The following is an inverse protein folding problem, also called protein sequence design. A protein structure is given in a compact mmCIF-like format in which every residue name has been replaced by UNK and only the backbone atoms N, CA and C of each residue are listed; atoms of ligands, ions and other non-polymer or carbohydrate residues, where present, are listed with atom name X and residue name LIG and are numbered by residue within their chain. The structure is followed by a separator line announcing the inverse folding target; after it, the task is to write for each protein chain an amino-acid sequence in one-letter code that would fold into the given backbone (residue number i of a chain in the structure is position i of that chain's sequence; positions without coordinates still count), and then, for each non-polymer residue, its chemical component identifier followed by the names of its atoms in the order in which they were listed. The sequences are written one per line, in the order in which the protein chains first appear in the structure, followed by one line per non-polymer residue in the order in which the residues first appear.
data_IF_497568526086
#
_entry.id   IF_497568526086
#
_cell.length_a   1.000
_cell.length_b   1.000
_cell.length_c   1.000
_cell.angle_alpha   90.00
_cell.angle_beta   90.00
_cell.angle_gamma   90.00
#
_symmetry.space_group_name_H-M   'P 1'
#
loop_
_entity.id
_entity.type
_entity.pdbx_description
1 polymer ?
#
# COMPACT_ATOMS: atom_id res chain seq x y z
N UNK A 1 -10.06 20.57 -6.65
CA UNK A 1 -7.99 21.06 -5.85
C UNK A 1 -8.75 20.92 -4.30
N UNK A 2 -9.14 20.26 -3.66
CA UNK A 2 -9.68 20.13 -1.81
C UNK A 2 -8.31 19.35 -1.42
N UNK A 3 -8.57 20.38 -0.23
CA UNK A 3 -7.25 19.79 1.18
C UNK A 3 -7.53 18.35 1.55
N UNK A 4 -6.84 17.47 2.09
CA UNK A 4 -7.20 16.62 3.00
C UNK A 4 -8.64 16.80 4.28
N UNK A 5 -8.58 17.91 4.43
CA UNK A 5 -9.38 18.08 5.32
C UNK A 5 -10.73 18.59 4.37
N UNK A 6 -11.51 18.70 3.16
CA UNK A 6 -11.93 18.91 2.59
C UNK A 6 -12.08 20.16 2.10
N UNK A 7 -11.40 21.11 2.30
CA UNK A 7 -11.39 22.47 2.08
C UNK A 7 -10.93 22.62 0.49
N UNK A 8 -11.54 23.90 -0.15
CA UNK A 8 -10.69 24.26 -1.08
C UNK A 8 -9.39 24.60 -0.82
N UNK A 9 -8.28 23.92 -2.10
CA UNK A 9 -7.11 24.73 -1.49
C UNK A 9 -6.16 24.98 -2.94
N UNK A 10 -5.63 25.88 -3.46
CA UNK A 10 -4.68 26.36 -4.35
C UNK A 10 -3.46 25.46 -4.18
N UNK A 11 -2.94 24.71 -3.38
CA UNK A 11 -1.74 23.71 -3.81
C UNK A 11 -1.53 22.59 -4.09
N UNK A 12 -2.66 22.42 -5.03
CA UNK A 12 -2.26 20.94 -6.15
C UNK A 12 -3.05 21.53 -7.02
N UNK A 13 -2.78 22.10 -7.55
CA UNK A 13 -2.16 22.25 -9.19
C UNK A 13 -3.41 22.91 -9.83
N UNK A 14 -4.14 23.70 -9.94
CA UNK A 14 -4.55 24.51 -11.16
C UNK A 14 -4.63 25.94 -11.34
N UNK A 15 -4.02 26.13 -12.40
CA UNK A 15 -3.14 27.48 -12.71
C UNK A 15 -4.05 28.79 -12.82
N UNK A 16 -5.42 28.45 -12.22
CA UNK A 16 -6.25 29.62 -12.31
C UNK A 16 -6.86 30.02 -10.87
N UNK A 17 -5.90 29.59 -9.93
CA UNK A 17 -6.64 29.63 -8.85
C UNK A 17 -6.16 31.11 -8.03
N UNK A 18 -5.61 32.17 -9.11
CA UNK A 18 -5.35 33.12 -8.79
C UNK A 18 -6.51 34.62 -9.53
N UNK A 19 -7.15 33.68 -10.21
CA UNK A 19 -8.46 34.82 -10.69
C UNK A 19 -9.56 34.66 -9.25
N UNK A 20 -10.07 36.06 -9.46
CA UNK A 20 -10.96 36.87 -8.18
C UNK A 20 -12.11 35.50 -8.05
N UNK A 21 -12.16 35.01 -8.89
CA UNK A 21 -13.46 33.95 -8.53
C UNK A 21 -13.10 32.77 -7.78
N UNK A 22 -11.97 32.12 -8.41
CA UNK A 22 -11.25 30.93 -7.52
C UNK A 22 -11.00 31.63 -6.35
N UNK A 23 -10.16 32.57 -6.10
CA UNK A 23 -9.64 33.37 -4.70
C UNK A 23 -10.91 33.32 -3.64
N UNK A 24 -12.24 33.61 -3.92
CA UNK A 24 -13.24 33.58 -3.33
C UNK A 24 -13.77 32.53 -2.61
N UNK A 25 -13.58 31.31 -2.98
CA UNK A 25 -13.73 29.88 -2.86
C UNK A 25 -12.84 29.24 -2.18
N UNK A 26 -11.53 29.61 -1.72
CA UNK A 26 -10.32 29.00 -1.30
C UNK A 26 -11.12 29.46 -0.07
N UNK A 27 -9.94 28.13 0.86
CA UNK A 27 -10.49 27.80 2.41
C UNK A 27 -12.00 27.43 2.49
N UNK A 28 -12.96 27.74 1.83
CA UNK A 28 -14.24 27.15 1.90
C UNK A 28 -14.21 25.70 2.63
N UNK A 29 -15.29 25.15 2.95
CA UNK A 29 -15.66 23.50 2.78
C UNK A 29 -16.36 23.27 1.92
N UNK A 30 -15.91 21.72 1.36
CA UNK A 30 -16.32 21.36 -0.28
C UNK A 30 -18.39 21.94 -0.16
N UNK A 31 -18.67 21.85 0.48
CA UNK A 31 -20.50 22.21 0.82
C UNK A 31 -20.54 23.29 0.51
N UNK A 32 -20.30 24.00 1.51
CA UNK A 32 -20.25 25.68 1.60
C UNK A 32 -19.85 26.37 -0.06
N UNK A 33 -18.80 25.19 -0.32
CA UNK A 33 -18.36 26.06 -1.87
C UNK A 33 -19.23 25.82 -2.77
N UNK A 34 -20.02 24.43 -2.84
CA UNK A 34 -20.82 23.92 -3.79
C UNK A 34 -21.88 25.18 -3.90
N UNK A 35 -22.52 25.26 -2.87
CA UNK A 35 -23.91 26.21 -2.84
C UNK A 35 -23.35 27.81 -3.06
N UNK A 36 -21.88 28.13 -2.61
CA UNK A 36 -20.99 29.68 -2.99
C UNK A 36 -21.36 29.66 -4.94
N UNK A 37 -21.09 28.00 -5.36
CA UNK A 37 -20.92 28.29 -6.89
C UNK A 37 -22.12 28.41 -7.85
N UNK A 38 -23.30 27.77 -7.08
CA UNK A 38 -24.50 27.84 -7.17
C UNK A 38 -25.15 29.32 -7.40
N UNK A 39 -25.08 29.93 -6.73
CA UNK A 39 -25.60 31.12 -6.54
C UNK A 39 -24.59 32.05 -7.25
N UNK A 40 -23.36 31.87 -7.88
CA UNK A 40 -22.32 32.81 -8.28
C UNK A 40 -23.06 32.52 -9.54
N UNK A 41 -23.22 31.01 -10.19
CA UNK A 41 -24.13 31.28 -11.74
C UNK A 41 -25.15 31.77 -11.51
N UNK A 42 -26.01 31.94 -10.83
CA UNK A 42 -27.48 32.51 -10.69
C UNK A 42 -27.07 34.00 -10.47
N UNK A 43 -26.27 34.45 -10.16
CA UNK A 43 -26.29 36.37 -10.32
C UNK A 43 -25.46 36.37 -11.47
N UNK A 44 -24.81 36.01 -12.05
CA UNK A 44 -24.29 35.90 -13.38
C UNK A 44 -25.06 35.77 -14.81
N UNK A 45 -26.39 34.90 -14.28
CA UNK A 45 -27.00 34.49 -14.91
C UNK A 45 -26.62 33.24 -16.55
N UNK A 46 -25.81 32.44 -15.51
CA UNK A 46 -24.95 30.96 -16.28
C UNK A 46 -26.06 29.63 -15.75
N UNK A 47 -26.98 29.89 -14.96
CA UNK A 47 -27.35 28.92 -14.61
C UNK A 47 -29.12 28.90 -15.54
N UNK A 48 -29.24 27.50 -16.14
CA UNK A 48 -30.25 27.72 -16.76
C UNK A 48 -31.48 26.95 -15.94
N UNK A 49 -31.08 25.70 -15.03
CA UNK A 49 -31.87 25.06 -14.02
C UNK A 49 -31.47 24.82 -12.89
N UNK A 50 -32.12 23.60 -12.03
CA UNK A 50 -31.59 23.33 -10.70
C UNK A 50 -33.19 21.87 -10.91
N UNK A 51 -32.29 20.16 -11.21
CA UNK A 51 -32.91 19.24 -11.32
C UNK A 51 -32.65 18.56 -9.89
N UNK A 52 -33.53 17.91 -9.34
CA UNK A 52 -33.02 16.56 -8.30
C UNK A 52 -32.67 15.28 -9.20
N UNK A 53 -31.57 15.14 -8.72
CA UNK A 53 -30.84 13.80 -9.78
C UNK A 53 -30.60 12.50 -8.62
N UNK A 54 -30.97 11.42 -9.16
CA UNK A 54 -30.82 10.54 -8.18
C UNK A 54 -29.58 9.59 -8.67
N UNK A 55 -28.61 9.42 -7.98
CA UNK A 55 -27.56 8.63 -8.56
C UNK A 55 -26.44 7.86 -6.98
N UNK A 56 -25.41 7.44 -7.71
CA UNK A 56 -24.71 6.41 -6.73
C UNK A 56 -24.30 7.39 -6.31
N UNK A 57 -23.31 7.61 -4.79
CA UNK A 57 -22.35 8.22 -4.71
C UNK A 57 -21.53 6.53 -4.12
N UNK A 58 -20.12 7.04 -4.41
CA UNK A 58 -18.95 6.25 -3.29
C UNK A 58 -19.18 6.81 -2.21
N UNK A 59 -19.09 6.09 -0.92
CA UNK A 59 -18.75 6.24 0.25
C UNK A 59 -17.73 5.46 0.88
N UNK A 60 -16.82 6.06 2.08
CA UNK A 60 -15.97 5.20 2.78
C UNK A 60 -16.85 3.82 3.91
N UNK A 61 -16.06 2.95 3.59
CA UNK A 61 -17.21 1.97 4.08
C UNK A 61 -16.62 1.67 5.39
N UNK A 62 -15.88 2.56 6.13
CA UNK A 62 -15.63 2.93 7.44
C UNK A 62 -16.91 4.00 8.05
N UNK A 63 -16.51 5.16 7.17
CA UNK A 63 -16.39 6.61 7.59
C UNK A 63 -18.22 7.11 7.58
N UNK A 64 -18.56 5.94 6.39
CA UNK A 64 -19.84 6.42 5.56
C UNK A 64 -19.57 7.71 4.98
N UNK A 65 -18.79 8.54 5.06
CA UNK A 65 -18.06 9.90 4.59
C UNK A 65 -18.30 9.81 3.20
N UNK A 66 -18.66 10.58 1.83
CA UNK A 66 -18.70 10.76 0.59
C UNK A 66 -16.94 10.90 0.21
N UNK A 67 -16.58 9.90 -0.73
CA UNK A 67 -15.61 9.65 -1.16
C UNK A 67 -15.49 10.84 -1.91
N UNK A 68 -14.10 11.66 -2.04
CA UNK A 68 -13.69 13.00 -3.07
C UNK A 68 -12.31 12.30 -3.24
N UNK A 69 -12.30 12.27 -4.89
CA UNK A 69 -11.56 12.14 -5.75
C UNK A 69 -10.43 13.17 -5.57
N UNK A 70 -8.70 13.02 -5.17
CA UNK A 70 -7.74 14.06 -5.08
C UNK A 70 -6.15 13.53 -5.12
N UNK A 71 -5.80 14.56 -5.49
CA UNK A 71 -4.16 13.91 -6.09
C UNK A 71 -3.36 14.09 -5.23
N UNK A 72 -2.63 12.94 -4.85
CA UNK A 72 -1.25 12.93 -3.71
C UNK A 72 -0.90 12.06 -4.04
N UNK A 73 0.51 12.45 -3.64
CA UNK A 73 2.05 11.68 -3.74
C UNK A 73 1.48 10.34 -2.73
N UNK A 74 1.55 9.03 -3.32
CA UNK A 74 1.14 7.54 -2.88
C UNK A 74 2.33 6.22 -3.26
N UNK A 75 2.58 5.53 -2.66
CA UNK A 75 2.87 4.49 -2.92
C UNK A 75 2.49 3.75 -3.76
N UNK A 76 2.79 3.11 -4.79
CA UNK A 76 2.00 1.73 -5.37
C UNK A 76 2.85 0.67 -5.77
N UNK A 77 1.85 -0.05 -5.33
CA UNK A 77 2.58 -1.63 -6.34
C UNK A 77 1.83 -1.75 -7.97
N UNK A 78 2.82 -2.01 -9.09
CA UNK A 78 2.88 -2.28 -10.09
C UNK A 78 2.04 -3.70 -10.18
N UNK A 79 0.39 -3.53 -10.88
CA UNK A 79 0.19 -5.51 -10.56
C UNK A 79 -0.30 -5.33 -11.94
N UNK A 80 -0.18 -4.92 -12.49
CA UNK A 80 -0.10 -5.44 -14.21
C UNK A 80 1.48 -5.16 -14.83
N UNK A 81 2.40 -4.50 -14.22
CA UNK A 81 3.65 -4.48 -15.08
C UNK A 81 4.74 -5.64 -15.24
N UNK A 82 4.90 -6.30 -16.21
CA UNK A 82 6.25 -7.37 -16.13
C UNK A 82 6.81 -7.19 -15.15
N UNK A 83 7.47 -8.11 -14.37
CA UNK A 83 8.11 -8.61 -13.22
C UNK A 83 9.41 -8.77 -13.61
N UNK A 84 10.99 -8.24 -13.21
CA UNK A 84 12.13 -8.54 -12.85
C UNK A 84 12.89 -9.34 -11.95
N UNK A 85 12.95 -10.38 -12.12
CA UNK A 85 13.47 -11.43 -11.12
C UNK A 85 15.11 -10.96 -11.14
N UNK A 86 15.03 -9.58 -10.36
CA UNK A 86 16.54 -9.59 -9.27
C UNK A 86 17.42 -10.93 -8.86
N UNK A 87 18.53 -11.80 -9.51
CA UNK A 87 18.59 -12.46 -8.51
C UNK A 87 18.40 -13.62 -8.17
N UNK A 88 16.84 -14.24 -8.81
CA UNK A 88 16.54 -15.33 -8.42
C UNK A 88 16.67 -16.01 -10.00
N UNK A 89 16.67 -16.94 -10.47
CA UNK A 89 16.44 -17.82 -11.54
C UNK A 89 15.11 -17.62 -12.04
N UNK A 90 14.73 -16.49 -13.01
CA UNK A 90 13.98 -16.72 -13.48
C UNK A 90 12.63 -18.34 -13.56
N UNK A 91 11.59 -18.41 -13.49
CA UNK A 91 10.77 -19.57 -14.08
C UNK A 91 11.24 -19.78 -15.17
N UNK A 92 11.24 -21.01 -15.66
CA UNK A 92 11.67 -21.46 -16.84
C UNK A 92 11.40 -20.79 -18.27
N UNK A 93 9.65 -20.88 -17.48
CA UNK A 93 8.58 -20.59 -18.98
C UNK A 93 9.19 -18.48 -19.02
N UNK A 94 9.39 -18.26 -18.32
CA UNK A 94 9.69 -16.56 -18.80
C UNK A 94 11.14 -15.66 -18.90
N UNK A 95 12.07 -16.35 -18.47
CA UNK A 95 13.86 -16.32 -18.14
C UNK A 95 14.16 -15.69 -19.65
N UNK A 96 13.38 -15.65 -20.93
CA UNK A 96 14.28 -15.83 -22.62
C UNK A 96 13.16 -14.56 -23.22
N UNK A 97 12.25 -13.96 -22.58
CA UNK A 97 11.37 -13.44 -23.32
C UNK A 97 11.73 -11.77 -23.12
N UNK A 98 11.77 -11.14 -24.23
CA UNK A 98 12.17 -9.65 -24.10
C UNK A 98 11.04 -9.14 -23.83
N UNK A 99 10.11 -9.33 -23.88
CA UNK A 99 8.13 -9.25 -24.08
C UNK A 99 7.29 -10.58 -23.22
N UNK A 100 7.01 -10.26 -22.13
CA UNK A 100 6.37 -11.69 -22.08
C UNK A 100 5.28 -11.77 -22.18
N UNK A 101 4.27 -12.89 -22.64
CA UNK A 101 3.66 -13.12 -22.85
C UNK A 101 1.95 -13.04 -22.23
N UNK A 102 1.52 -12.23 -22.63
CA UNK A 102 -0.09 -11.96 -22.37
C UNK A 102 -0.85 -13.19 -21.81
N UNK A 103 -1.54 -13.39 -21.16
CA UNK A 103 -2.78 -14.12 -20.68
C UNK A 103 -3.60 -14.38 -21.64
N UNK A 104 -4.07 -15.60 -22.19
CA UNK A 104 -4.70 -15.47 -23.84
C UNK A 104 -6.58 -14.62 -23.17
N UNK A 105 -6.66 -13.46 -24.25
CA UNK A 105 -8.24 -12.87 -24.24
C UNK A 105 -7.98 -11.60 -23.39
N UNK A 106 -6.75 -11.53 -22.70
CA UNK A 106 -6.90 -10.37 -21.35
C UNK A 106 -5.57 -9.18 -22.19
N UNK A 107 -5.40 -8.32 -21.30
CA UNK A 107 -4.28 -7.44 -20.81
C UNK A 107 -2.88 -7.56 -19.99
N UNK A 108 -3.33 -9.09 -19.61
CA UNK A 108 -2.31 -9.17 -18.44
C UNK A 108 -0.83 -9.79 -18.59
N UNK A 109 -0.14 -9.59 -18.48
CA UNK A 109 1.31 -10.32 -18.52
C UNK A 109 1.24 -11.31 -17.84
N UNK A 110 1.42 -12.63 -18.20
CA UNK A 110 1.69 -13.57 -17.45
C UNK A 110 2.83 -13.67 -15.66
N UNK A 111 3.56 -12.64 -16.65
CA UNK A 111 4.76 -12.59 -15.10
C UNK A 111 4.39 -11.42 -14.51
N UNK A 112 3.50 -10.91 -14.66
CA UNK A 112 2.74 -9.79 -13.62
C UNK A 112 2.93 -10.02 -12.11
N UNK A 113 1.83 -9.41 -11.55
CA UNK A 113 1.31 -9.59 -9.95
C UNK A 113 0.24 -9.95 -10.38
N UNK A 114 -0.77 -9.36 -11.06
CA UNK A 114 -2.08 -10.19 -11.43
C UNK A 114 -2.11 -11.07 -12.44
N UNK A 115 -1.10 -11.38 -13.22
CA UNK A 115 -0.66 -12.55 -13.92
C UNK A 115 -0.72 -13.90 -13.26
N UNK A 116 0.01 -13.61 -12.24
CA UNK A 116 0.73 -14.56 -11.27
C UNK A 116 -0.73 -14.89 -10.89
N UNK A 117 -1.32 -13.94 -10.22
CA UNK A 117 -2.44 -14.56 -9.08
C UNK A 117 -3.95 -15.36 -10.34
N UNK A 118 -4.07 -14.76 -11.74
CA UNK A 118 -4.62 -15.21 -12.32
C UNK A 118 -4.36 -16.78 -13.04
N UNK A 119 -3.35 -16.88 -13.41
CA UNK A 119 -2.35 -18.09 -14.12
C UNK A 119 -3.13 -19.40 -13.26
N UNK A 120 -2.51 -19.47 -12.09
CA UNK A 120 -3.20 -20.58 -10.82
C UNK A 120 -5.09 -20.83 -11.66
N UNK A 121 -5.68 -19.90 -11.35
CA UNK A 121 -6.95 -20.64 -11.63
C UNK A 121 -7.55 -21.16 -13.09
N UNK A 122 -6.50 -20.53 -14.01
CA UNK A 122 -6.56 -20.87 -15.95
C UNK A 122 -6.04 -21.86 -15.75
N UNK A 123 -4.87 -22.55 -15.32
CA UNK A 123 -4.78 -24.21 -15.46
C UNK A 123 -4.77 -25.22 -13.91
N UNK A 124 -5.87 -24.69 -13.81
CA UNK A 124 -6.38 -25.71 -12.74
C UNK A 124 -6.10 -25.99 -10.98
N UNK A 125 -5.03 -25.07 -11.04
CA UNK A 125 -4.14 -25.19 -9.72
C UNK A 125 -5.35 -24.20 -8.39
N UNK A 126 -5.80 -23.42 -8.84
CA UNK A 126 -6.69 -22.86 -7.86
C UNK A 126 -8.29 -23.03 -8.25
N UNK A 127 -8.79 -23.52 -6.77
CA UNK A 127 -10.40 -23.78 -7.63
C UNK A 127 -11.35 -23.16 -6.38
N UNK A 128 -12.19 -22.69 -6.52
CA UNK A 128 -13.27 -21.56 -5.99
C UNK A 128 -14.38 -22.58 -5.45
N UNK A 129 -14.86 -22.65 -4.12
CA UNK A 129 -15.97 -23.31 -4.07
C UNK A 129 -17.52 -22.62 -3.36
N UNK A 130 -17.94 -22.71 -3.78
CA UNK A 130 -18.75 -22.59 -5.58
C UNK A 130 -18.19 -22.38 -6.31
N UNK A 131 -18.05 -22.59 -7.32
CA UNK A 131 -17.15 -22.33 -9.17
C UNK A 131 -17.22 -21.04 -9.80
N UNK A 132 -18.50 -20.76 -9.04
CA UNK A 132 -19.44 -19.44 -9.50
C UNK A 132 -18.44 -17.83 -9.36
N UNK A 133 -17.91 -17.93 -7.96
CA UNK A 133 -17.06 -17.17 -7.49
C UNK A 133 -15.48 -16.78 -8.43
N UNK A 134 -15.53 -18.29 -9.52
CA UNK A 134 -14.21 -17.99 -10.25
C UNK A 134 -14.16 -16.87 -11.16
N UNK A 135 -15.58 -16.27 -11.23
CA UNK A 135 -15.83 -15.58 -12.55
C UNK A 135 -15.62 -14.14 -12.08
N UNK A 136 -15.83 -13.66 -11.28
CA UNK A 136 -15.82 -12.89 -10.43
C UNK A 136 -13.75 -12.17 -10.17
N UNK A 137 -13.29 -13.49 -9.72
CA UNK A 137 -11.67 -13.35 -9.38
C UNK A 137 -11.54 -12.83 -10.54
N UNK A 138 -11.59 -13.87 -11.70
CA UNK A 138 -11.01 -13.41 -13.11
C UNK A 138 -11.30 -12.50 -13.68
N UNK A 139 -12.48 -11.70 -13.37
CA UNK A 139 -12.78 -10.43 -13.97
C UNK A 139 -12.10 -9.12 -13.83
N UNK A 140 -12.48 -9.15 -11.98
CA UNK A 140 -11.43 -8.27 -11.05
C UNK A 140 -10.11 -8.22 -11.76
N UNK A 141 -8.86 -9.10 -11.72
CA UNK A 141 -7.51 -9.39 -11.85
C UNK A 141 -7.26 -9.04 -13.40
N UNK A 142 -8.17 -9.22 -14.38
CA UNK A 142 -7.89 -8.72 -15.67
C UNK A 142 -8.54 -6.80 -16.33
N UNK A 143 -9.44 -6.24 -14.51
CA UNK A 143 -9.58 -4.90 -14.51
C UNK A 143 -8.44 -4.35 -14.01
N UNK A 144 -7.53 -5.23 -12.74
CA UNK A 144 -6.97 -4.37 -11.93
C UNK A 144 -6.03 -3.24 -12.22
N UNK A 145 -6.04 -2.09 -11.18
CA UNK A 145 -4.96 -1.28 -11.62
C UNK A 145 -4.33 -1.55 -10.24
N UNK A 146 -2.99 -0.73 -10.69
CA UNK A 146 -2.24 -0.08 -9.31
C UNK A 146 -2.67 -0.48 -8.00
N UNK A 147 -1.94 -0.53 -7.09
CA UNK A 147 -2.32 -0.57 -5.89
C UNK A 147 -1.78 0.22 -4.80
N UNK A 148 -2.65 1.30 -4.44
CA UNK A 148 -2.10 2.02 -3.79
C UNK A 148 -1.93 1.38 -2.29
N UNK A 149 -0.68 1.05 -1.67
CA UNK A 149 -0.40 0.82 -0.45
C UNK A 149 0.11 1.85 0.68
N UNK A 150 0.30 2.58 0.38
CA UNK A 150 0.38 3.69 1.84
C UNK A 150 -0.80 4.71 1.82
N UNK A 151 -1.01 5.01 3.43
CA UNK A 151 -2.32 5.52 4.39
C UNK A 151 -1.60 6.29 5.44
N UNK A 152 -2.08 7.52 5.04
CA UNK A 152 -2.04 8.59 6.00
C UNK A 152 -2.52 8.44 7.44
N UNK A 153 -2.27 7.16 8.10
CA UNK A 153 -3.02 6.47 8.95
C UNK A 153 -2.20 6.91 10.11
N UNK A 154 -2.65 6.28 11.52
CA UNK A 154 -1.62 6.11 13.10
C UNK A 154 -0.73 4.72 13.01
N UNK A 155 -2.16 4.24 12.69
CA UNK A 155 -2.10 2.33 12.55
C UNK A 155 -1.83 1.48 11.61
N UNK A 156 0.02 0.57 11.77
CA UNK A 156 -0.35 0.61 10.47
C UNK A 156 1.63 0.12 10.83
N UNK A 157 2.29 -0.20 9.81
CA UNK A 157 3.27 -0.37 9.63
C UNK A 157 4.42 0.43 8.91
N UNK A 158 4.67 1.26 9.38
CA UNK A 158 5.32 2.21 9.04
C UNK A 158 6.04 1.99 7.80
N UNK A 159 6.20 2.58 6.52
CA UNK A 159 7.02 2.45 5.10
C UNK A 159 8.32 2.55 5.34
N UNK A 160 9.18 1.51 5.16
CA UNK A 160 10.98 1.91 5.19
C UNK A 160 11.35 1.92 4.32
N UNK A 161 10.91 3.31 3.85
CA UNK A 161 11.64 4.33 2.74
C UNK A 161 12.09 5.47 3.36
N UNK A 162 12.74 6.47 3.46
CA UNK A 162 13.60 7.36 3.90
C UNK A 162 13.79 8.39 2.58
N UNK A 163 13.84 9.67 2.68
CA UNK A 163 13.93 10.64 1.95
C UNK A 163 15.26 11.76 2.17
N UNK A 164 15.78 11.79 1.22
CA UNK A 164 16.99 12.21 1.28
C UNK A 164 16.91 13.76 0.12
N UNK A 165 17.16 14.78 0.65
CA UNK A 165 16.94 16.02 -0.22
C UNK A 165 18.43 16.60 -0.69
N UNK A 166 18.99 16.51 -1.70
CA UNK A 166 20.30 16.38 -1.96
C UNK A 166 20.98 17.97 -2.57
N UNK A 167 21.92 18.80 -2.10
CA UNK A 167 22.36 20.07 -2.28
C UNK A 167 23.09 19.45 -3.43
N UNK A 168 23.06 18.94 -4.36
CA UNK A 168 23.97 19.10 -5.74
C UNK A 168 23.53 19.42 -7.31
N UNK A 169 24.04 19.71 -8.17
CA UNK A 169 23.46 20.02 -9.63
C UNK A 169 23.26 18.60 -10.13
N UNK A 170 22.77 18.71 -11.64
CA UNK A 170 22.73 17.73 -12.76
C UNK A 170 23.76 16.73 -12.51
N UNK A 171 25.10 17.58 -12.72
CA UNK A 171 26.21 16.72 -13.06
C UNK A 171 27.13 15.83 -11.71
N UNK A 172 27.05 16.84 -10.36
CA UNK A 172 27.04 16.18 -9.01
C UNK A 172 26.06 14.83 -8.75
N UNK A 173 25.46 14.64 -9.02
CA UNK A 173 24.25 13.95 -8.61
C UNK A 173 24.52 12.64 -8.71
N UNK A 174 24.94 11.77 -9.76
CA UNK A 174 25.54 10.90 -9.65
C UNK A 174 26.59 10.26 -8.81
N UNK A 175 27.27 11.31 -8.58
CA UNK A 175 28.60 11.14 -7.56
C UNK A 175 27.80 10.88 -6.12
N UNK A 176 26.99 11.85 -5.85
CA UNK A 176 26.45 11.70 -4.43
C UNK A 176 25.82 10.66 -4.06
N UNK A 177 24.80 9.92 -5.42
CA UNK A 177 24.08 8.74 -5.46
C UNK A 177 25.34 7.42 -5.16
N UNK A 178 26.68 7.74 -5.51
CA UNK A 178 27.46 6.81 -5.86
C UNK A 178 28.06 6.66 -4.29
N UNK A 179 28.69 8.33 -3.91
CA UNK A 179 28.94 8.15 -1.82
C UNK A 179 28.29 7.87 -1.14
N UNK A 180 26.83 7.82 -1.63
CA UNK A 180 25.95 7.51 -0.36
C UNK A 180 26.02 5.64 -0.13
N UNK A 181 25.72 5.36 -1.77
CA UNK A 181 26.03 3.77 -1.57
C UNK A 181 27.46 3.13 -1.60
N UNK A 182 28.36 4.05 -1.24
CA UNK A 182 29.82 3.83 -0.85
C UNK A 182 29.56 3.77 0.93
N UNK A 183 29.25 4.57 1.57
CA UNK A 183 28.76 5.05 3.08
C UNK A 183 27.98 3.82 3.52
N UNK A 184 26.82 3.57 2.57
CA UNK A 184 25.50 2.50 3.22
C UNK A 184 26.48 1.18 3.62
N UNK A 185 26.94 0.49 2.34
CA UNK A 185 28.06 -0.73 2.29
C UNK A 185 28.93 -0.62 3.20
N UNK A 186 30.17 0.77 3.31
CA UNK A 186 30.86 0.65 4.52
C UNK A 186 29.76 0.21 5.72
N UNK A 187 29.14 0.74 6.25
CA UNK A 187 28.38 0.97 7.09
C UNK A 187 27.89 -0.50 7.36
N UNK A 188 27.55 -1.38 6.34
CA UNK A 188 27.55 -2.65 6.83
C UNK A 188 26.12 -3.71 6.04
N UNK A 189 25.34 -2.34 4.83
CA UNK A 189 23.91 -2.33 4.18
C UNK A 189 24.39 -3.59 3.12
N UNK A 190 23.82 -4.47 3.37
CA UNK A 190 23.66 -5.24 1.81
C UNK A 190 22.74 -5.02 0.66
N UNK A 191 22.16 -4.49 0.84
CA UNK A 191 20.81 -3.98 -0.20
C UNK A 191 21.24 -2.78 -0.97
N UNK A 192 20.09 -3.16 -2.47
CA UNK A 192 20.43 -2.20 -3.08
C UNK A 192 19.39 -0.98 -2.93
N UNK A 193 20.45 0.46 -3.02
CA UNK A 193 19.40 1.44 -3.02
C UNK A 193 18.95 2.12 -4.24
N UNK A 194 17.55 1.80 -4.02
CA UNK A 194 16.66 2.66 -5.34
C UNK A 194 16.13 4.06 -5.20
N UNK A 195 17.25 4.86 -5.82
CA UNK A 195 17.18 6.14 -5.90
C UNK A 195 15.67 6.87 -6.78
N UNK A 196 14.66 6.78 -6.68
CA UNK A 196 13.89 7.09 -7.18
C UNK A 196 13.75 9.06 -7.45
N UNK A 197 13.74 9.49 -8.68
CA UNK A 197 13.62 10.87 -8.87
C UNK A 197 12.60 11.43 -9.31
N UNK A 198 11.98 12.53 -8.53
CA UNK A 198 10.74 13.04 -9.70
C UNK A 198 10.97 13.93 -10.24
N UNK A 199 10.14 14.13 -11.35
CA UNK A 199 10.40 14.94 -12.70
C UNK A 199 10.55 16.36 -12.20
N UNK A 200 9.33 16.87 -11.27
CA UNK A 200 9.49 18.04 -10.95
C UNK A 200 10.69 18.86 -9.28
N UNK A 201 11.00 17.20 -8.44
CA UNK A 201 11.62 17.58 -7.65
C UNK A 201 13.02 16.32 -7.91
N UNK A 202 13.59 17.28 -8.39
CA UNK A 202 15.04 16.05 -9.09
C UNK A 202 16.00 15.69 -7.91
N UNK A 203 16.13 16.42 -6.72
CA UNK A 203 17.57 16.54 -6.18
C UNK A 203 16.43 15.25 -4.69
N UNK A 204 15.61 15.40 -4.22
CA UNK A 204 14.85 14.19 -3.45
C UNK A 204 15.12 12.83 -3.94
N UNK A 205 15.36 12.24 -3.21
CA UNK A 205 15.90 10.68 -2.86
C UNK A 205 15.11 9.88 -2.27
N UNK A 206 14.65 9.03 -2.78
CA UNK A 206 14.40 7.65 -2.04
C UNK A 206 14.87 7.07 -1.50
N UNK A 207 15.23 5.74 -0.56
CA UNK A 207 16.22 5.03 0.18
C UNK A 207 15.01 4.03 0.84
N UNK A 208 15.19 2.41 -0.09
CA UNK A 208 15.34 1.44 0.69
C UNK A 208 15.78 0.38 0.92
N UNK A 209 15.88 0.13 2.04
CA UNK A 209 17.20 -0.99 2.03
C UNK A 209 16.36 -2.72 1.74
N UNK A 210 16.95 -3.85 1.54
CA UNK A 210 16.15 -4.87 1.12
C UNK A 210 16.38 -5.77 2.48
N UNK A 211 17.15 -5.83 2.98
CA UNK A 211 16.55 -6.25 4.32
C UNK A 211 16.53 -5.26 6.00
N UNK A 212 15.75 -5.91 6.23
CA UNK A 212 14.99 -4.85 7.55
C UNK A 212 16.25 -4.51 8.72
N UNK A 213 16.62 -5.88 8.67
CA UNK A 213 18.24 -5.67 9.68
C UNK A 213 19.05 -4.43 9.74
N UNK A 214 19.25 -4.22 8.11
CA UNK A 214 20.07 -2.34 7.85
C UNK A 214 19.05 -1.21 8.07
N UNK A 215 17.93 -1.11 8.49
CA UNK A 215 16.80 -0.27 8.52
C UNK A 215 17.31 0.63 9.83
N UNK A 216 17.98 0.05 10.74
CA UNK A 216 18.36 0.98 11.94
C UNK A 216 19.86 1.81 11.43
N UNK A 217 20.77 1.67 10.61
CA UNK A 217 21.01 2.39 9.58
C UNK A 217 21.26 3.59 8.95
N UNK A 218 20.11 3.59 8.30
CA UNK A 218 19.10 4.74 7.91
C UNK A 218 18.66 5.58 9.33
N UNK A 219 18.03 5.47 10.23
CA UNK A 219 17.71 5.35 11.54
C UNK A 219 18.82 6.46 11.99
N UNK A 220 19.85 5.49 12.07
CA UNK A 220 21.53 6.43 12.71
C UNK A 220 21.46 7.26 11.74
N UNK A 221 21.04 7.49 10.64
CA UNK A 221 21.86 8.59 9.75
C UNK A 221 21.04 9.49 9.76
N UNK A 222 19.55 8.93 9.58
CA UNK A 222 18.83 10.42 9.91
C UNK A 222 18.63 10.70 11.26
N UNK A 223 18.84 10.12 12.66
CA UNK A 223 19.47 10.50 13.89
C UNK A 223 20.82 11.73 13.23
N UNK A 224 21.48 10.81 12.97
CA UNK A 224 22.77 12.30 12.84
C UNK A 224 22.61 13.77 12.13
N UNK A 225 21.69 13.47 11.08
CA UNK A 225 21.52 14.58 10.28
C UNK A 225 21.07 15.22 10.43
N UNK A 226 20.00 15.10 11.87
CA UNK A 226 18.65 15.75 12.67
C UNK A 226 20.08 16.86 13.61
N UNK A 227 20.69 15.97 14.17
CA UNK A 227 21.86 16.50 15.11
C UNK A 227 22.87 17.47 14.52
N UNK A 228 23.45 17.13 13.42
CA UNK A 228 24.10 18.53 12.69
C UNK A 228 22.99 19.61 12.60
N UNK A 229 22.06 19.35 11.98
CA UNK A 229 21.01 20.48 11.47
C UNK A 229 20.42 21.28 12.36
N UNK A 230 20.36 20.50 14.36
CA UNK A 230 19.95 21.24 15.29
C UNK A 230 21.57 21.76 15.61
N UNK A 231 22.51 21.37 15.24
CA UNK A 231 23.61 21.84 15.93
C UNK A 231 24.25 23.37 15.23
N UNK A 232 23.27 23.85 14.34
CA UNK A 232 23.81 24.73 13.34
C UNK A 232 24.51 26.58 14.04
N UNK A 233 24.54 26.58 15.69
CA UNK A 233 25.53 27.83 16.04
C UNK A 233 26.77 27.03 16.73
N UNK A 234 26.61 25.77 16.52
CA UNK A 234 28.23 25.37 17.43
C UNK A 234 29.16 24.28 16.32
N UNK A 235 28.39 23.82 15.02
CA UNK A 235 29.26 23.40 13.87
C UNK A 235 29.19 23.76 12.91
N UNK A 236 30.95 23.79 12.62
CA UNK A 236 31.69 24.57 11.72
C UNK A 236 31.90 23.23 10.80
N UNK A 237 31.61 23.17 9.52
CA UNK A 237 31.42 22.53 8.22
C UNK A 237 33.50 21.90 8.43
N UNK A 238 33.40 20.40 8.20
CA UNK A 238 34.77 19.93 8.62
C UNK A 238 35.00 19.87 9.54
N UNK A 239 34.08 19.72 10.89
CA UNK A 239 35.26 19.97 11.93
C UNK A 239 34.20 18.62 12.89
N UNK A 240 34.69 17.47 13.53
CA UNK A 240 34.05 16.90 14.45
C UNK A 240 32.67 17.66 14.85
N UNK A 241 31.41 16.51 15.32
CA UNK A 241 30.45 17.19 15.80
C UNK A 241 30.67 17.23 17.40
N UNK A 242 30.86 18.42 17.28
CA UNK A 242 30.64 18.86 18.80
C UNK A 242 30.07 18.72 19.92
N UNK A 243 28.58 18.13 19.55
CA UNK A 243 27.42 17.45 20.17
C UNK A 243 27.48 17.08 21.42
N UNK A 244 26.78 16.91 22.60
CA UNK A 244 27.05 16.29 23.98
C UNK A 244 26.10 15.01 23.56
N UNK A 245 25.54 14.95 21.92
CA UNK A 245 24.92 13.63 21.96
C UNK A 245 25.63 12.46 21.39
N UNK A 246 25.68 10.93 22.05
CA UNK A 246 26.47 10.20 21.02
C UNK A 246 26.73 9.75 19.83
N UNK A 247 27.39 9.63 18.97
CA UNK A 247 27.25 9.25 17.71
C UNK A 247 26.97 7.56 17.57
N UNK A 248 25.81 7.49 16.80
CA UNK A 248 25.41 6.63 16.60
C UNK A 248 26.36 4.90 16.32
N UNK A 249 25.78 4.37 16.82
CA UNK A 249 27.62 2.94 17.20
C UNK A 249 27.84 1.94 15.66
N UNK A 250 26.56 2.34 15.11
CA UNK A 250 26.81 1.91 13.67
C UNK A 250 27.75 2.55 12.59
N UNK A 251 27.93 4.14 13.26
CA UNK A 251 28.66 5.50 12.22
C UNK A 251 29.37 5.38 13.16
N UNK A 252 29.75 5.07 14.34
CA UNK A 252 30.74 5.29 14.78
C UNK A 252 32.68 5.11 14.08
N UNK A 253 32.36 4.37 13.01
CA UNK A 253 33.68 3.48 12.86
C UNK A 253 34.15 4.33 11.18
N UNK A 254 32.71 4.94 10.83
CA UNK A 254 32.47 5.68 9.47
C UNK A 254 32.01 6.90 10.10
N UNK A 255 32.25 7.60 10.75
CA UNK A 255 31.97 9.18 11.10
C UNK A 255 32.17 10.23 10.00
N UNK A 256 33.20 10.30 9.81
CA UNK A 256 34.04 11.32 8.81
C UNK A 256 33.64 11.56 7.56
N UNK A 257 33.30 9.84 6.88
CA UNK A 257 32.68 9.84 6.13
C UNK A 257 31.03 10.14 5.83
N UNK A 258 30.43 9.76 6.96
CA UNK A 258 28.97 9.99 7.06
C UNK A 258 28.69 11.69 7.30
N UNK A 259 29.62 12.73 8.25
CA UNK A 259 29.64 13.57 8.35
C UNK A 259 30.17 14.43 6.80
N UNK A 260 31.03 13.89 6.15
CA UNK A 260 31.91 14.47 4.82
C UNK A 260 30.38 14.43 3.80
N UNK A 261 29.44 13.17 4.20
CA UNK A 261 28.32 12.84 3.03
C UNK A 261 27.37 14.24 3.48
N UNK A 262 26.63 14.03 4.67
CA UNK A 262 25.82 14.97 5.31
C UNK A 262 26.21 16.32 4.70
N UNK A 263 27.00 17.39 4.94
CA UNK A 263 27.70 18.07 4.77
C UNK A 263 27.67 18.67 3.37
N UNK A 264 28.06 17.92 2.24
CA UNK A 264 28.21 18.17 0.95
C UNK A 264 27.01 17.84 0.28
N UNK A 265 26.15 16.84 0.74
CA UNK A 265 24.67 16.88 -0.16
C UNK A 265 23.40 16.55 -0.29
N UNK A 266 23.74 17.02 1.61
CA UNK A 266 22.12 16.79 2.15
C UNK A 266 21.71 17.94 2.54
N UNK A 267 20.68 18.70 2.33
CA UNK A 267 20.16 20.23 2.76
C UNK A 267 18.75 20.16 3.66
N UNK A 268 18.32 18.77 3.82
CA UNK A 268 17.27 18.94 4.58
C UNK A 268 17.27 17.63 5.88
N UNK A 269 16.79 17.75 6.72
CA UNK A 269 16.54 16.74 7.61
C UNK A 269 15.98 15.11 6.84
N UNK A 270 16.64 13.99 6.67
CA UNK A 270 16.77 12.99 6.31
C UNK A 270 15.73 12.39 7.72
N UNK A 271 14.36 12.03 6.75
CA UNK A 271 13.06 11.58 7.35
C UNK A 271 12.77 10.36 6.33
N UNK A 272 12.07 9.59 7.60
CA UNK A 272 11.42 8.29 7.11
C UNK A 272 9.94 8.94 6.89
N UNK A 273 9.22 8.03 5.88
CA UNK A 273 8.10 8.67 5.00
C UNK A 273 7.20 8.15 6.14
N UNK A 274 6.32 8.99 6.57
CA UNK A 274 5.35 9.12 7.96
C UNK A 274 3.90 7.91 7.24
N UNK A 275 4.03 7.87 6.42
CA UNK A 275 2.84 6.55 6.11
C UNK A 275 2.79 5.56 6.28
N UNK A 276 1.90 5.00 6.70
CA UNK A 276 1.75 3.37 6.94
C UNK A 276 1.29 2.29 5.56
N UNK A 277 1.68 1.27 5.87
CA UNK A 277 1.18 0.20 4.79
C UNK A 277 0.32 -0.06 5.29
N UNK A 278 -1.20 -0.45 4.10
CA UNK A 278 -2.34 -1.12 3.49
C UNK A 278 -1.87 -2.14 4.96
N UNK A 279 -4.13 -2.53 5.46
CA UNK A 279 -3.64 -3.31 6.36
C UNK A 279 -4.01 -4.87 5.28
N UNK A 280 -4.42 -4.71 3.75
CA UNK A 280 -4.49 -5.65 3.30
C UNK A 280 -2.87 -5.92 2.42
N UNK A 281 -1.77 -4.69 2.58
CA UNK A 281 -0.63 -5.23 2.29
C UNK A 281 -0.29 -6.43 3.08
N UNK A 282 -0.16 -6.55 4.44
CA UNK A 282 0.45 -7.04 5.56
C UNK A 282 -0.37 -8.60 5.82
N UNK A 283 -1.95 -8.38 5.50
CA UNK A 283 -2.78 -9.57 5.46
C UNK A 283 -2.66 -10.28 4.15
N UNK A 284 -1.61 -9.87 2.89
CA UNK A 284 -1.40 -10.57 1.67
C UNK A 284 -0.53 -11.64 1.96
N UNK A 285 0.63 -11.46 3.27
CA UNK A 285 1.42 -12.47 4.03
C UNK A 285 1.02 -13.37 4.45
N UNK A 286 -0.07 -13.10 5.14
CA UNK A 286 -0.51 -14.19 5.74
C UNK A 286 0.03 -16.09 5.88
N UNK A 287 -0.69 -16.37 4.55
CA UNK A 287 -0.11 -17.49 4.09
C UNK A 287 1.22 -18.48 4.35
N UNK A 288 2.01 -17.32 4.58
CA UNK A 288 3.83 -17.87 5.11
C UNK A 288 4.32 -16.91 5.65
N UNK A 289 4.32 -15.93 6.36
CA UNK A 289 4.11 -15.25 7.33
C UNK A 289 3.70 -15.64 8.77
N UNK A 290 2.84 -16.42 8.90
CA UNK A 290 2.51 -17.24 10.02
C UNK A 290 3.70 -18.52 10.39
N UNK A 291 4.56 -18.75 9.51
CA UNK A 291 5.42 -19.83 9.47
C UNK A 291 6.54 -19.33 9.50
N UNK A 292 6.76 -18.28 10.08
CA UNK A 292 8.08 -17.62 10.01
C UNK A 292 9.28 -16.72 8.88
N UNK A 293 8.43 -17.42 7.40
CA UNK A 293 8.89 -16.51 6.70
C UNK A 293 8.93 -14.54 6.94
N UNK A 294 10.73 -14.55 6.17
CA UNK A 294 10.83 -14.70 4.84
C UNK A 294 12.00 -15.82 5.93
N UNK A 295 11.90 -16.05 6.74
CA UNK A 295 13.41 -17.13 7.04
C UNK A 295 13.15 -18.71 6.99
N UNK A 296 13.86 -19.37 6.05
CA UNK A 296 13.37 -20.93 5.88
C UNK A 296 13.11 -22.19 6.97
N UNK A 297 12.04 -21.82 7.12
CA UNK A 297 11.69 -22.87 8.71
C UNK A 297 11.67 -24.08 8.22
N UNK A 298 11.34 -25.04 9.43
CA UNK A 298 10.43 -26.67 8.69
C UNK A 298 9.61 -26.76 8.87
N UNK A 299 8.61 -25.36 9.77
CA UNK A 299 7.00 -25.36 9.48
C UNK A 299 6.57 -24.68 8.32
N UNK A 300 7.62 -23.73 7.69
CA UNK A 300 7.03 -22.97 6.57
C UNK A 300 7.14 -24.59 5.00
N UNK A 301 8.06 -25.51 5.03
CA UNK A 301 8.53 -26.11 4.00
C UNK A 301 7.30 -27.85 4.45
N UNK A 302 6.97 -27.59 5.55
CA UNK A 302 6.20 -28.43 5.67
C UNK A 302 4.80 -28.46 5.27
N UNK A 303 4.07 -27.15 5.65
CA UNK A 303 3.10 -26.90 5.52
C UNK A 303 2.27 -25.35 4.54
N UNK A 304 3.64 -25.37 3.87
CA UNK A 304 3.29 -24.47 2.67
C UNK A 304 3.42 -25.07 0.98
N UNK A 305 2.29 -25.07 0.44
CA UNK A 305 1.34 -24.55 0.41
C UNK A 305 -0.09 -25.38 0.92
N UNK A 306 -1.04 -24.36 1.50
CA UNK A 306 -1.79 -24.84 2.13
C UNK A 306 -3.08 -25.46 1.07
N UNK A 307 -3.88 -26.21 1.76
CA UNK A 307 -5.13 -26.88 1.60
C UNK A 307 -5.78 -25.80 0.52
N UNK A 308 -7.47 -25.36 1.71
CA UNK A 308 -7.88 -24.86 1.97
C UNK A 308 -8.21 -23.16 2.48
N UNK A 309 -8.67 -22.57 1.76
CA UNK A 309 -8.91 -20.97 2.51
C UNK A 309 -10.39 -21.07 2.78
N UNK A 310 -11.00 -20.62 3.67
CA UNK A 310 -12.47 -21.03 4.08
C UNK A 310 -13.01 -19.21 4.27
N UNK A 311 -13.59 -18.62 3.56
CA UNK A 311 -13.72 -16.93 3.69
C UNK A 311 -14.75 -16.62 3.10
N UNK A 312 -15.68 -15.46 2.74
CA UNK A 312 -16.53 -14.57 2.84
C UNK A 312 -16.09 -14.17 1.49
N UNK A 313 -17.14 -13.93 0.40
CA UNK A 313 -17.14 -13.56 -1.14
C UNK A 313 -16.60 -12.03 -0.72
N UNK A 314 -16.86 -11.39 -0.05
CA UNK A 314 -16.57 -9.94 0.13
C UNK A 314 -15.25 -9.19 -0.14
N UNK A 315 -14.48 -10.29 0.56
CA UNK A 315 -13.08 -10.44 0.19
C UNK A 315 -12.52 -11.18 -0.39
N UNK A 316 -12.48 -11.58 -1.72
CA UNK A 316 -12.20 -12.02 -2.51
C UNK A 316 -11.39 -11.45 -3.17
N UNK A 317 -11.53 -10.43 -3.59
CA UNK A 317 -11.22 -8.91 -4.17
C UNK A 317 -9.88 -8.15 -3.23
N UNK A 318 -10.05 -8.12 -2.00
CA UNK A 318 -8.94 -7.79 -1.02
C UNK A 318 -8.03 -8.19 -0.56
N UNK A 319 -8.42 -9.61 0.29
CA UNK A 319 -7.50 -10.57 0.55
C UNK A 319 -7.24 -12.06 -0.49
N UNK A 320 -8.19 -12.58 -1.05
CA UNK A 320 -8.00 -13.80 -1.67
C UNK A 320 -7.15 -13.48 -2.79
N UNK A 321 -7.22 -12.69 -3.47
CA UNK A 321 -6.51 -12.11 -4.62
C UNK A 321 -4.44 -11.88 -4.14
N UNK A 322 -5.17 -11.12 -3.41
CA UNK A 322 -3.41 -10.71 -2.55
C UNK A 322 -2.75 -11.14 -1.98
N UNK A 323 -3.36 -12.68 -1.60
CA UNK A 323 -2.61 -13.63 -0.62
C UNK A 323 -1.85 -14.70 -2.22
N UNK A 324 -2.67 -14.55 -3.33
CA UNK A 324 -2.34 -15.27 -4.67
C UNK A 324 -0.91 -14.50 -4.99
N UNK A 325 -1.43 -13.35 -5.18
CA UNK A 325 0.34 -12.31 -5.96
C UNK A 325 0.91 -12.43 -5.41
N UNK A 326 0.88 -12.43 -4.00
CA UNK A 326 2.44 -12.40 -3.14
C UNK A 326 3.23 -13.49 -2.48
N UNK A 327 2.06 -14.85 -2.40
CA UNK A 327 2.70 -16.11 -2.20
C UNK A 327 3.57 -16.64 -3.36
N UNK A 328 2.90 -15.99 -5.02
CA UNK A 328 3.63 -16.47 -5.88
C UNK A 328 4.98 -15.60 -5.94
N UNK A 329 5.14 -14.34 -5.41
CA UNK A 329 6.52 -13.40 -5.59
C UNK A 329 6.99 -13.61 -4.20
N UNK A 330 6.29 -13.63 -3.58
CA UNK A 330 7.56 -14.12 -2.31
C UNK A 330 7.64 -15.24 -2.08
N UNK A 331 7.07 -16.83 -2.05
CA UNK A 331 7.06 -17.45 -1.15
C UNK A 331 7.23 -18.81 -2.34
N UNK A 332 7.27 -18.20 -4.04
CA UNK A 332 7.29 -18.88 -5.29
C UNK A 332 6.27 -19.82 -5.58
N UNK A 333 5.12 -20.04 -4.25
CA UNK A 333 3.68 -20.86 -5.14
C UNK A 333 2.77 -20.28 -4.95
N UNK A 334 1.59 -20.91 -5.41
CA UNK A 334 0.16 -20.83 -4.62
C UNK A 334 0.16 -20.79 -3.15
N UNK A 335 -0.86 -19.83 -2.39
CA UNK A 335 -0.49 -19.89 -1.08
C UNK A 335 -1.60 -21.47 -0.55
N UNK A 336 -2.79 -21.47 -1.89
CA UNK A 336 -3.98 -22.60 -0.90
C UNK A 336 -4.26 -23.22 -2.76
N UNK A 337 -4.68 -24.25 -2.61
CA UNK A 337 -5.38 -24.67 -3.65
C UNK A 337 -6.93 -24.73 -3.66
N UNK A 338 -7.68 -24.73 -2.92
CA UNK A 338 -8.98 -24.61 -2.87
C UNK A 338 -9.80 -22.98 -1.55
N UNK A 339 -10.26 -22.25 -2.39
CA UNK A 339 -11.28 -21.37 -1.68
C UNK A 339 -12.42 -21.58 -1.40
N UNK A 340 -13.20 -22.14 -0.33
CA UNK A 340 -13.83 -22.36 0.06
C UNK A 340 -14.55 -20.94 0.40
N UNK A 341 -16.10 -20.48 -0.32
CA UNK A 341 -17.08 -18.75 0.03
C UNK A 341 -17.98 -19.99 0.82
N UNK A 342 -18.23 -19.45 1.85
CA UNK A 342 -19.39 -19.22 2.79
C UNK A 342 -20.29 -18.81 2.68
N UNK A 343 -21.52 -19.48 3.10
CA UNK A 343 -22.86 -17.97 3.40
C UNK A 343 -22.51 -17.16 4.01
N UNK A 344 -23.09 -15.94 3.99
CA UNK A 344 -22.96 -14.93 4.69
C UNK A 344 -24.28 -14.69 5.36
N UNK A 345 -24.32 -14.21 7.07
CA UNK A 345 -25.25 -14.68 7.90
C UNK A 345 -25.79 -13.12 7.89
N UNK A 346 -27.52 -13.54 8.01
CA UNK A 346 -28.51 -12.09 7.81
C UNK A 346 -29.19 -11.89 8.98
N UNK A 347 -30.11 -11.12 9.40
CA UNK A 347 -30.75 -11.21 10.13
C UNK A 347 -31.69 -11.52 10.07
N UNK A 348 -32.94 -11.63 10.48
CA UNK A 348 -34.61 -12.09 10.34
C UNK A 348 -34.84 -10.68 9.09
N UNK A 349 -34.68 -9.93 8.85
CA UNK A 349 -34.89 -8.95 7.75
C UNK A 349 -34.35 -9.20 6.80
N UNK A 350 -33.10 -10.37 6.51
CA UNK A 350 -32.82 -10.13 5.45
C UNK A 350 -31.05 -9.03 5.18
N UNK A 351 -30.95 -8.57 5.70
CA UNK A 351 -29.96 -7.36 6.12
C UNK A 351 -28.58 -8.36 6.77
N UNK A 352 -27.59 -7.62 5.75
CA UNK A 352 -26.19 -8.31 6.64
C UNK A 352 -25.85 -8.18 7.82
N UNK A 353 -25.64 -8.92 8.83
CA UNK A 353 -25.53 -8.58 10.19
C UNK A 353 -23.44 -7.58 10.18
N UNK A 354 -24.14 -6.43 10.70
CA UNK A 354 -22.76 -5.87 11.20
C UNK A 354 -22.57 -4.99 12.48
N UNK A 355 -21.52 -4.88 12.82
CA UNK A 355 -21.66 -4.18 14.14
C UNK A 355 -22.23 -2.64 13.88
N UNK A 356 -21.72 -2.07 12.76
CA UNK A 356 -22.43 -0.19 12.23
C UNK A 356 -24.08 -0.51 11.96
N UNK A 357 -24.57 -1.85 11.87
CA UNK A 357 -25.95 -1.35 11.76
C UNK A 357 -26.37 -2.15 13.05
N UNK A 358 -25.35 -2.67 14.42
CA UNK A 358 -26.30 -3.13 15.55
C UNK A 358 -27.07 -4.58 15.71
N UNK A 359 -26.95 -4.99 14.49
CA UNK A 359 -27.88 -5.56 13.93
C UNK A 359 -27.23 -7.88 14.61
N UNK A 360 -26.03 -7.50 14.61
CA UNK A 360 -25.22 -8.72 14.95
C UNK A 360 -25.91 -9.34 16.31
N UNK A 361 -25.94 -11.03 16.88
CA UNK A 361 -26.03 -11.16 17.03
C UNK A 361 -24.57 -11.86 18.00
N UNK A 362 -24.73 -11.45 19.39
CA UNK A 362 -23.70 -12.69 19.62
C UNK A 362 -23.15 -14.15 19.79
N UNK A 363 -22.80 -14.42 19.07
CA UNK A 363 -22.65 -15.89 19.22
C UNK A 363 -22.79 -16.25 20.67
N UNK A 364 -22.05 -16.14 21.39
CA UNK A 364 -21.81 -16.52 23.43
C UNK A 364 -23.47 -16.91 23.52
N UNK A 365 -24.22 -15.77 23.45
CA UNK A 365 -25.82 -15.78 23.37
C UNK A 365 -26.53 -17.14 23.30
N UNK A 366 -26.23 -17.53 22.14
CA UNK A 366 -27.01 -18.82 21.74
C UNK A 366 -26.44 -19.84 22.05
N UNK A 367 -24.86 -19.74 22.17
CA UNK A 367 -24.19 -21.20 22.89
C UNK A 367 -24.67 -21.05 24.32
N UNK A 368 -24.88 -19.80 24.78
CA UNK A 368 -25.51 -20.17 26.62
C UNK A 368 -27.05 -21.12 26.57
N UNK A 369 -27.47 -20.39 25.48
CA UNK A 369 -28.93 -21.07 25.51
C UNK A 369 -29.22 -22.74 25.03
N UNK A 370 -28.53 -22.61 23.79
CA UNK A 370 -28.64 -23.89 23.23
C UNK A 370 -27.41 -25.23 23.15
N UNK A 371 -26.33 -24.54 23.01
CA UNK A 371 -25.06 -25.69 23.31
C UNK A 371 -24.28 -25.33 22.04
N UNK A 372 -22.92 -25.28 21.94
CA UNK A 372 -22.22 -25.19 21.11
C UNK A 372 -22.04 -25.89 19.71
N UNK A 373 -23.26 -27.27 20.34
CA UNK A 373 -22.79 -28.09 19.60
C UNK A 373 -24.06 -27.82 18.27
N UNK A 374 -24.88 -27.36 19.08
CA UNK A 374 -26.74 -27.52 18.32
C UNK A 374 -25.89 -25.73 17.40
N UNK A 375 -25.23 -25.19 17.95
CA UNK A 375 -24.65 -23.81 16.89
C UNK A 375 -24.25 -23.99 15.92
N UNK A 376 -23.33 -24.99 15.82
CA UNK A 376 -22.24 -25.42 14.58
C UNK A 376 -22.55 -25.89 14.02
N UNK A 377 -23.62 -27.12 13.95
CA UNK A 377 -24.66 -27.81 13.54
C UNK A 377 -25.63 -27.16 12.74
N UNK A 378 -26.14 -26.12 13.09
CA UNK A 378 -27.03 -25.60 12.95
C UNK A 378 -26.40 -25.00 11.58
N UNK A 379 -25.16 -23.46 12.08
CA UNK A 379 -24.83 -23.15 10.72
C UNK A 379 -24.48 -24.13 9.21
N UNK A 380 -23.69 -25.10 9.90
CA UNK A 380 -23.34 -26.19 8.72
C UNK A 380 -24.41 -27.03 8.54
N UNK A 381 -25.33 -27.16 8.52
CA UNK A 381 -26.17 -27.79 7.67
C UNK A 381 -27.22 -26.57 7.00
N UNK A 382 -26.81 -25.22 7.54
CA UNK A 382 -27.27 -24.22 6.13
C UNK A 382 -27.08 -23.81 5.76
N UNK A 383 -25.36 -23.80 5.20
CA UNK A 383 -24.25 -23.59 4.75
C UNK A 383 -24.69 -24.35 3.40
N UNK A 384 -25.66 -24.13 2.48
CA UNK A 384 -26.22 -24.15 1.11
C UNK A 384 -25.12 -23.68 0.11
N UNK A 385 -24.54 -24.59 -1.13
CA UNK A 385 -24.06 -24.16 -1.97
C UNK A 385 -24.35 -22.86 -3.02
N UNK A 386 -25.14 -22.62 -2.70
CA UNK A 386 -26.55 -21.31 -3.27
C UNK A 386 -26.59 -20.23 -2.71
N UNK A 387 -27.31 -19.96 -1.27
CA UNK A 387 -27.54 -18.97 -0.36
C UNK A 387 -27.13 -18.32 0.70
N UNK A 388 -27.34 -17.37 1.33
CA UNK A 388 -26.99 -16.83 2.01
C UNK A 388 -28.10 -17.13 3.64
N UNK A 389 -27.67 -17.31 4.72
CA UNK A 389 -28.36 -18.15 5.90
C UNK A 389 -28.63 -16.47 6.29
N UNK A 390 -30.66 -16.73 6.55
CA UNK A 390 -31.20 -15.83 7.23
C UNK A 390 -31.58 -16.32 8.49
#
# INVERSE_FOLDING_TARGET
MMAPDGSISDKYGWGDAGTPEAQSLLGMDRFEAREAIVEWFRKENLLEDVREYAHEVGHSYRSHVPIEPYLSDQWYIAVKKPIKWHGLPAREDTAKMAVPPLIEGTDVPVNSLAGLALKPLLDGRLRFIPDRYAKTYQSWLENLRDWPISRQLWWGHQIPVWNFTLSCDKKEFPEAIRNLKVLLKKCGAIGQLWPYRKKDDPYTVYVCLESCQDDPLLDDLAAYSRQIADAVQEYTKGNALQSGQPVPTRMKRHDREALDFLENYVTQKITRDEDVLDTWFSSALWPFSTMGWPDDTPELKTFYPGNVLCTARDIITLWVSRMLMMGQYCARDIPFSDVYIHAMIQDGEGRRMSKSLGNGIDPLVIIDSHGADAMRFTLASMTTDTQDIR
#
